data_IF_285333800066
#
_entry.id   IF_285333800066
#
_cell.length_a   1.000
_cell.length_b   1.000
_cell.length_c   1.000
_cell.angle_alpha   90.00
_cell.angle_beta   90.00
_cell.angle_gamma   90.00
#
_symmetry.space_group_name_H-M   'P 1'
#
loop_
_entity.id
_entity.type
_entity.pdbx_description
1 polymer ?
#
# COMPACT_ATOMS: atom_id res chain seq x y z
N UNK A 1 6.76 8.25 3.35
CA UNK A 1 6.75 8.85 1.71
C UNK A 1 5.41 7.67 1.08
N UNK A 2 4.75 8.05 0.44
CA UNK A 2 4.43 7.34 -0.63
C UNK A 2 4.78 7.27 -1.53
N UNK A 3 5.39 6.09 -2.30
CA UNK A 3 5.75 5.69 -3.82
C UNK A 3 4.78 5.67 -4.78
N UNK A 4 3.72 5.23 -4.20
CA UNK A 4 2.86 4.34 -5.64
C UNK A 4 1.89 3.57 -5.30
N UNK A 5 1.94 2.69 -6.18
CA UNK A 5 0.84 1.83 -6.44
C UNK A 5 0.88 0.91 -7.96
N UNK A 6 0.62 -0.16 -7.70
CA UNK A 6 0.26 -1.28 -8.59
C UNK A 6 -0.95 -2.15 -9.07
N UNK A 7 -1.53 -2.37 -9.76
CA UNK A 7 -2.47 -3.76 -9.83
C UNK A 7 -1.95 -4.96 -9.30
N UNK A 8 -2.48 -5.53 -8.31
CA UNK A 8 -1.98 -6.84 -7.82
C UNK A 8 -3.24 -8.06 -8.29
N UNK A 9 -3.05 -9.14 -8.49
CA UNK A 9 -4.14 -10.09 -8.73
C UNK A 9 -3.92 -11.08 -7.65
N UNK A 10 -5.41 -11.44 -7.10
CA UNK A 10 -5.09 -12.20 -5.90
C UNK A 10 -4.54 -13.43 -5.63
N UNK A 11 -4.57 -14.00 -6.72
CA UNK A 11 -3.48 -14.91 -7.02
C UNK A 11 -1.88 -14.92 -6.40
N UNK A 12 -1.52 -13.55 -6.79
CA UNK A 12 -0.41 -13.24 -6.70
C UNK A 12 0.30 -13.07 -5.52
N UNK A 13 -0.83 -12.16 -4.53
CA UNK A 13 -0.66 -11.97 -2.87
C UNK A 13 -0.60 -13.02 -2.08
N UNK A 14 -1.43 -14.91 -2.56
CA UNK A 14 -1.43 -15.50 -2.24
C UNK A 14 -0.56 -16.23 -2.51
N UNK A 15 0.07 -16.96 -3.47
CA UNK A 15 1.01 -17.73 -3.70
C UNK A 15 2.21 -16.93 -4.07
N UNK A 16 2.67 -15.98 -4.41
CA UNK A 16 3.93 -15.56 -4.61
C UNK A 16 4.48 -14.49 -4.34
N UNK A 17 5.02 -14.71 -2.56
CA UNK A 17 5.62 -13.48 -1.90
C UNK A 17 6.59 -13.20 -2.59
N UNK A 18 7.54 -13.62 -3.34
CA UNK A 18 8.27 -13.42 -3.93
C UNK A 18 8.54 -12.40 -5.24
N UNK A 19 7.41 -12.93 -6.13
CA UNK A 19 7.47 -11.91 -7.30
C UNK A 19 6.57 -10.69 -6.31
N UNK A 20 5.86 -10.58 -5.71
CA UNK A 20 5.30 -9.27 -4.79
C UNK A 20 6.78 -8.78 -4.47
N UNK A 21 7.60 -8.62 -3.68
CA UNK A 21 8.66 -8.53 -3.37
C UNK A 21 10.00 -8.06 -4.53
N UNK A 22 9.62 -8.63 -5.39
CA UNK A 22 10.31 -7.94 -6.78
C UNK A 22 9.71 -6.72 -7.10
N UNK A 23 8.63 -6.74 -7.21
CA UNK A 23 8.00 -5.85 -7.76
C UNK A 23 8.20 -4.71 -6.65
N UNK A 24 7.69 -4.69 -5.28
CA UNK A 24 8.54 -3.62 -4.23
C UNK A 24 9.31 -3.04 -4.63
N UNK A 25 10.62 -3.97 -4.96
CA UNK A 25 11.76 -3.22 -5.03
C UNK A 25 11.83 -2.56 -6.24
N UNK A 26 11.41 -3.03 -7.15
CA UNK A 26 11.57 -2.20 -8.81
C UNK A 26 10.84 -0.71 -8.38
N UNK A 27 9.69 -1.08 -7.51
CA UNK A 27 8.85 0.55 -7.13
C UNK A 27 9.34 1.00 -6.31
N UNK A 28 10.40 0.72 -5.34
CA UNK A 28 11.01 1.17 -4.21
C UNK A 28 11.83 2.43 -4.81
N UNK A 29 12.67 2.23 -6.25
CA UNK A 29 13.40 3.66 -6.72
C UNK A 29 12.98 4.27 -7.40
N UNK A 30 11.33 4.58 -7.70
CA UNK A 30 10.58 5.24 -8.24
C UNK A 30 10.77 7.31 -7.80
N UNK A 31 11.28 8.06 -8.63
CA UNK A 31 11.90 9.32 -8.07
C UNK A 31 10.72 10.34 -7.29
N UNK A 32 8.99 9.61 -8.06
CA UNK A 32 8.30 10.15 -7.43
C UNK A 32 7.55 10.13 -6.32
N UNK A 33 7.87 10.80 -5.27
CA UNK A 33 7.29 10.54 -3.95
C UNK A 33 6.43 11.58 -3.25
N UNK A 34 5.51 11.08 -2.59
CA UNK A 34 4.47 11.93 -1.87
C UNK A 34 5.03 11.78 -0.07
N UNK A 35 5.22 13.24 0.60
CA UNK A 35 5.31 13.03 2.15
C UNK A 35 3.32 12.77 2.41
N UNK A 36 3.41 12.15 3.33
CA UNK A 36 2.13 11.01 3.89
C UNK A 36 2.40 10.86 5.19
N UNK A 37 0.83 11.08 6.16
CA UNK A 37 0.66 10.64 7.25
C UNK A 37 0.04 9.30 6.91
N UNK A 38 0.52 7.87 8.25
CA UNK A 38 -0.36 7.03 7.96
C UNK A 38 -0.94 7.08 9.26
N UNK A 39 -2.55 7.21 9.78
CA UNK A 39 -3.25 7.01 10.88
C UNK A 39 -3.72 5.28 11.10
N UNK A 40 -3.36 4.24 11.54
CA UNK A 40 -3.84 3.36 11.89
C UNK A 40 -5.00 2.63 13.45
N UNK A 41 -5.91 2.31 12.47
CA UNK A 41 -6.94 2.16 13.87
C UNK A 41 -7.50 0.72 13.28
N UNK A 42 -8.66 -0.23 14.15
CA UNK A 42 -8.90 -1.02 14.29
C UNK A 42 -10.11 -1.09 12.92
N UNK A 43 -10.33 0.39 13.04
CA UNK A 43 -11.42 0.65 11.38
C UNK A 43 -10.65 -0.26 10.36
N UNK A 44 -9.24 0.44 10.22
CA UNK A 44 -8.42 -0.13 8.60
C UNK A 44 -7.78 1.78 8.81
N UNK A 45 -6.93 1.68 7.52
CA UNK A 45 -5.87 2.48 7.56
C UNK A 45 -6.14 3.57 6.68
N UNK A 46 -6.27 4.77 7.29
CA UNK A 46 -6.08 6.24 6.53
C UNK A 46 -4.78 6.71 6.23
N UNK A 47 -4.73 7.62 4.99
CA UNK A 47 -3.36 8.24 4.24
C UNK A 47 -3.85 9.50 4.21
N UNK A 48 -3.00 10.54 4.88
CA UNK A 48 -3.30 11.73 4.93
C UNK A 48 -2.28 12.31 4.30
N UNK A 49 -2.38 13.89 3.71
CA UNK A 49 -1.02 14.79 3.31
C UNK A 49 -0.07 14.73 4.06
N UNK A 50 0.83 15.45 3.78
CA UNK A 50 1.83 15.78 4.76
C UNK A 50 1.31 16.82 5.63
N UNK A 51 0.35 17.64 5.18
CA UNK A 51 -0.11 18.66 6.82
C UNK A 51 -0.87 17.82 7.25
N UNK A 52 -1.24 15.96 7.54
CA UNK A 52 -1.67 15.52 8.44
C UNK A 52 -3.22 15.87 8.11
N UNK A 53 -3.76 16.21 7.47
CA UNK A 53 -5.26 17.35 8.09
C UNK A 53 -6.27 16.68 6.54
N UNK A 54 -5.48 16.48 5.21
CA UNK A 54 -6.03 16.17 4.45
C UNK A 54 -6.28 14.64 4.06
N UNK A 55 -7.05 14.26 3.83
CA UNK A 55 -7.65 12.68 3.53
C UNK A 55 -7.60 12.36 2.13
N UNK A 56 -6.49 11.23 1.59
CA UNK A 56 -5.84 10.79 0.42
C UNK A 56 -6.23 9.66 0.38
N UNK A 57 -6.32 8.46 1.28
CA UNK A 57 -7.07 7.35 0.90
C UNK A 57 -7.23 7.04 2.06
N UNK A 58 -8.50 6.21 1.85
CA UNK A 58 -8.69 5.43 3.77
C UNK A 58 -9.34 4.36 2.66
N UNK A 59 -9.20 2.90 3.56
CA UNK A 59 -9.09 1.84 3.71
C UNK A 59 -9.57 1.10 5.10
N UNK A 60 -11.04 0.25 4.82
CA UNK A 60 -11.53 -0.19 6.03
C UNK A 60 -10.84 -2.00 6.29
N UNK A 61 -10.55 -2.15 7.67
CA UNK A 61 -9.53 -2.73 7.68
C UNK A 61 -9.98 -4.94 7.15
N UNK A 62 -11.25 -4.34 6.31
CA UNK A 62 -11.84 -5.44 5.98
C UNK A 62 -11.57 -5.71 4.61
N UNK A 63 -10.82 -4.73 4.07
CA UNK A 63 -10.79 -4.62 2.40
C UNK A 63 -9.01 -4.79 2.39
N UNK A 64 -8.63 -4.75 3.27
CA UNK A 64 -7.08 -4.98 3.43
C UNK A 64 -6.63 -6.22 3.72
N UNK A 65 -6.05 -7.20 2.41
CA UNK A 65 -5.73 -8.83 2.19
C UNK A 65 -3.91 -9.26 2.62
N UNK A 66 -3.26 -8.03 2.59
CA UNK A 66 -1.88 -8.46 2.85
C UNK A 66 -1.51 -7.16 3.01
N UNK A 67 -0.09 -6.89 4.33
CA UNK A 67 0.39 -6.46 4.82
C UNK A 67 1.72 -6.60 4.96
N UNK A 68 2.91 -5.85 4.59
CA UNK A 68 4.08 -6.10 5.01
C UNK A 68 5.12 -5.11 5.16
N UNK A 69 6.06 -5.26 6.20
CA UNK A 69 7.29 -4.23 6.80
C UNK A 69 8.39 -5.06 6.48
N UNK A 70 9.55 -4.50 5.66
CA UNK A 70 11.13 -4.49 5.82
C UNK A 70 11.65 -3.21 6.14
N UNK A 71 12.57 -4.04 7.53
CA UNK A 71 12.88 -2.61 8.20
C UNK A 71 14.35 -2.46 7.77
N UNK A 72 14.96 -2.94 7.22
CA UNK A 72 16.63 -2.55 6.37
C UNK A 72 16.04 -1.99 5.26
N UNK A 73 15.06 -1.64 4.72
CA UNK A 73 14.33 -0.38 3.57
C UNK A 73 13.50 0.30 4.06
N UNK A 74 13.24 0.10 5.34
CA UNK A 74 12.29 1.16 6.24
C UNK A 74 10.55 1.02 5.23
N UNK A 75 10.86 -0.13 5.01
CA UNK A 75 9.46 -0.37 3.63
C UNK A 75 8.25 -0.65 4.43
N UNK A 76 7.02 -0.19 4.16
CA UNK A 76 5.59 -0.73 4.44
C UNK A 76 4.86 -0.67 2.81
N UNK A 77 4.40 -1.81 3.57
CA UNK A 77 3.14 -1.86 2.19
C UNK A 77 1.82 -3.09 2.16
N UNK A 78 0.79 -2.70 1.83
CA UNK A 78 -0.21 -3.47 1.18
C UNK A 78 -1.40 -3.44 0.52
N UNK A 79 -2.02 -4.40 0.57
CA UNK A 79 -2.98 -4.63 -0.56
C UNK A 79 -3.90 -4.95 -0.54
N UNK A 80 -5.20 -3.90 -1.21
CA UNK A 80 -6.24 -3.75 -0.66
C UNK A 80 -6.99 -3.82 -2.00
N UNK A 81 -8.74 -3.93 -1.69
CA UNK A 81 -9.63 -3.41 -2.81
C UNK A 81 -9.54 -1.97 -2.49
N UNK A 82 -9.73 -1.15 -3.56
CA UNK A 82 -9.41 0.21 -4.06
C UNK A 82 -11.49 0.82 -3.60
N UNK A 83 -11.62 1.36 -3.06
CA UNK A 83 -12.80 2.15 -3.00
C UNK A 83 -13.56 2.40 -4.60
N UNK A 84 -14.63 2.07 -4.76
CA UNK A 84 -15.46 1.99 -6.31
C UNK A 84 -14.37 1.63 -7.19
N UNK A 85 -13.34 0.50 -7.03
CA UNK A 85 -13.30 -0.28 -7.93
C UNK A 85 -14.15 -1.60 -7.82
N UNK A 86 -13.73 -2.07 -9.04
CA UNK A 86 -14.10 -3.97 -8.62
C UNK A 86 -13.77 -4.56 -7.89
N UNK A 87 -14.62 -5.54 -7.16
CA UNK A 87 -14.18 -6.16 -6.12
C UNK A 87 -13.04 -7.21 -6.79
N UNK A 88 -12.81 -7.42 -8.02
CA UNK A 88 -11.60 -8.11 -8.14
C UNK A 88 -10.23 -7.31 -8.44
N UNK A 89 -10.31 -6.31 -8.33
CA UNK A 89 -9.14 -5.32 -8.54
C UNK A 89 -8.61 -5.13 -7.11
N UNK A 90 -7.63 -6.02 -6.62
CA UNK A 90 -6.51 -5.49 -5.95
C UNK A 90 -5.73 -4.39 -6.48
N UNK A 91 -5.15 -3.49 -5.33
CA UNK A 91 -3.83 -2.32 -5.82
C UNK A 91 -2.83 -3.29 -4.37
N UNK A 92 -1.46 -2.38 -4.43
CA UNK A 92 -0.39 -2.69 -3.66
C UNK A 92 -0.09 -1.58 -3.47
N UNK A 93 0.07 -0.75 -2.53
CA UNK A 93 0.36 0.49 -2.13
C UNK A 93 1.54 0.24 -1.63
N UNK A 94 2.55 1.22 -1.76
CA UNK A 94 3.93 1.08 -1.26
C UNK A 94 4.43 2.69 -0.56
N UNK A 95 4.68 2.73 0.71
CA UNK A 95 5.52 3.72 1.58
C UNK A 95 6.93 3.33 2.14
N UNK A 96 7.62 4.67 1.92
CA UNK A 96 9.13 4.68 2.85
C UNK A 96 9.74 5.18 3.56
N UNK A 97 9.97 4.96 4.85
CA UNK A 97 10.44 6.08 5.47
C UNK A 97 11.53 7.08 4.93
#
# INVERSE_FOLDING_TARGET
QYVGSFAADELDVQRDAALLDERLRTLQDCPRRRSVVLKFSLQGLKVYGADGETLLMAHALRRILYSTWRSAEGQFAFVARNPRSPATKLFCHLFVG
#
